data_IF_381490245342
#
_entry.id   IF_381490245342
#
_cell.length_a   1.000
_cell.length_b   1.000
_cell.length_c   1.000
_cell.angle_alpha   90.00
_cell.angle_beta   90.00
_cell.angle_gamma   90.00
#
_symmetry.space_group_name_H-M   'P 1'
#
loop_
_entity.id
_entity.type
_entity.pdbx_description
1 polymer ?
#
# COMPACT_ATOMS: atom_id res chain seq x y z
N UNK A 1 -5.98 -16.93 -1.06
CA UNK A 1 -5.07 -16.31 -0.20
C UNK A 1 -3.77 -16.79 -1.13
N UNK A 2 -3.13 -18.22 -1.19
CA UNK A 2 -1.82 -18.50 -1.50
C UNK A 2 -1.21 -17.12 -2.70
N UNK A 3 -1.99 -17.22 -3.88
CA UNK A 3 -1.81 -16.72 -4.86
C UNK A 3 -1.36 -15.33 -4.80
N UNK A 4 -2.32 -14.47 -3.80
CA UNK A 4 -2.50 -13.27 -3.94
C UNK A 4 -1.06 -13.08 -2.49
N UNK A 5 -0.28 -13.86 -1.49
CA UNK A 5 0.77 -13.90 -0.90
C UNK A 5 1.26 -14.04 -1.58
N UNK A 6 2.30 -14.89 -2.30
CA UNK A 6 2.71 -15.22 -3.04
C UNK A 6 3.06 -13.85 -4.42
N UNK A 7 2.56 -13.38 -5.09
CA UNK A 7 2.39 -12.14 -5.89
C UNK A 7 2.71 -11.02 -4.59
N UNK A 8 2.43 -10.22 -3.52
CA UNK A 8 3.08 -9.56 -2.54
C UNK A 8 4.79 -9.60 -2.32
N UNK A 9 4.67 -11.34 -2.01
CA UNK A 9 6.55 -11.12 -1.59
C UNK A 9 6.93 -11.00 -2.74
N UNK A 10 6.63 -10.70 -4.30
CA UNK A 10 7.38 -10.37 -5.18
C UNK A 10 7.18 -8.94 -5.55
N UNK A 11 6.40 -8.29 -4.92
CA UNK A 11 6.04 -6.87 -5.25
C UNK A 11 6.97 -5.87 -3.76
N UNK A 12 6.50 -6.69 -2.61
CA UNK A 12 6.59 -5.80 -1.27
C UNK A 12 8.03 -4.96 -0.93
N UNK A 13 9.05 -5.37 -1.55
CA UNK A 13 10.05 -4.56 -1.31
C UNK A 13 10.33 -3.30 -1.68
N UNK A 14 9.36 -2.80 -2.95
CA UNK A 14 9.11 -2.11 -4.12
C UNK A 14 7.83 -1.01 -3.67
N UNK A 15 6.73 -1.63 -2.44
CA UNK A 15 5.67 -0.92 -1.85
C UNK A 15 6.43 0.29 -1.23
N UNK A 16 5.50 1.34 -0.46
CA UNK A 16 5.94 2.78 -0.01
C UNK A 16 5.48 2.33 1.62
N UNK A 17 5.83 0.94 1.91
CA UNK A 17 5.47 0.55 3.39
C UNK A 17 6.60 1.03 4.18
N UNK A 18 7.72 1.79 4.80
CA UNK A 18 8.42 2.16 5.32
C UNK A 18 9.58 0.93 6.08
N UNK A 19 8.60 -0.04 6.55
CA UNK A 19 9.22 -1.75 7.27
C UNK A 19 9.48 -2.40 5.97
N UNK A 20 10.46 -4.10 6.90
CA UNK A 20 11.29 -4.65 6.22
C UNK A 20 9.97 -5.77 5.61
N UNK A 21 9.51 -6.06 5.04
CA UNK A 21 8.87 -7.49 3.92
C UNK A 21 9.57 -8.59 4.69
N UNK A 22 8.50 -9.24 5.43
CA UNK A 22 9.10 -10.36 6.02
C UNK A 22 9.05 -11.84 4.73
N UNK A 23 10.10 -12.75 5.01
CA UNK A 23 11.04 -13.21 4.15
C UNK A 23 9.83 -14.51 4.06
N UNK A 24 8.89 -14.68 4.46
CA UNK A 24 7.13 -15.42 5.28
C UNK A 24 6.62 -15.09 6.23
N UNK A 25 5.24 -14.89 5.70
CA UNK A 25 4.25 -14.33 6.35
C UNK A 25 4.11 -14.97 7.88
N UNK A 26 4.17 -14.14 8.67
CA UNK A 26 4.24 -14.91 10.08
C UNK A 26 2.52 -14.49 11.49
N UNK A 27 1.91 -15.95 11.62
CA UNK A 27 1.16 -16.28 12.21
C UNK A 27 0.97 -15.27 13.67
N UNK A 28 0.17 -14.91 14.37
CA UNK A 28 -0.02 -14.10 15.04
C UNK A 28 -1.01 -13.53 15.95
N UNK A 29 -1.60 -13.31 17.25
CA UNK A 29 -2.55 -13.18 17.85
C UNK A 29 -3.78 -11.81 16.77
N UNK A 30 -2.80 -11.03 16.50
CA UNK A 30 -3.35 -9.46 15.76
C UNK A 30 -3.35 -9.93 14.48
N UNK A 31 -3.24 -11.26 13.49
CA UNK A 31 -3.40 -11.39 11.99
C UNK A 31 -2.06 -12.43 11.21
N UNK A 32 -2.09 -12.44 10.30
CA UNK A 32 -0.88 -12.84 9.54
C UNK A 32 0.07 -11.57 9.05
N UNK A 33 1.16 -11.00 9.89
CA UNK A 33 2.23 -10.39 9.46
C UNK A 33 2.34 -10.44 8.31
N UNK A 34 2.74 -9.61 7.36
CA UNK A 34 3.21 -9.31 6.02
C UNK A 34 4.86 -8.73 6.21
N UNK A 35 4.35 -7.56 6.76
CA UNK A 35 6.16 -6.73 6.52
C UNK A 35 5.84 -5.88 8.16
N UNK A 36 6.90 -5.31 8.93
CA UNK A 36 7.34 -5.00 10.03
C UNK A 36 8.43 -3.99 10.02
N UNK A 37 7.48 -2.63 10.53
CA UNK A 37 8.78 -1.38 11.23
C UNK A 37 8.90 -1.58 12.53
N UNK A 38 10.08 -1.96 12.93
CA UNK A 38 10.77 -2.63 13.83
C UNK A 38 10.25 -1.44 15.03
N UNK A 39 9.15 -1.88 15.90
CA UNK A 39 9.14 -0.94 17.45
C UNK A 39 8.30 0.15 16.64
N UNK A 40 7.75 0.79 15.23
CA UNK A 40 6.50 1.46 15.18
C UNK A 40 5.30 1.00 14.26
N UNK A 41 5.29 -0.23 13.56
CA UNK A 41 4.31 -0.69 12.97
C UNK A 41 4.46 -2.07 12.36
N UNK A 42 3.37 -2.58 11.61
CA UNK A 42 3.59 -4.01 10.89
C UNK A 42 1.95 -3.90 10.14
N UNK A 43 2.13 -4.26 9.34
CA UNK A 43 1.28 -4.78 7.97
C UNK A 43 0.87 -6.04 8.20
N UNK A 44 -0.67 -6.46 8.32
CA UNK A 44 -0.77 -7.84 8.80
C UNK A 44 -1.94 -7.99 8.08
N UNK A 45 -2.83 -9.24 7.57
CA UNK A 45 -3.83 -9.76 6.98
C UNK A 45 -4.70 -10.37 8.46
N UNK A 46 -5.66 -9.90 8.28
CA UNK A 46 -7.19 -10.97 8.83
C UNK A 46 -7.34 -12.30 8.47
N UNK A 47 -7.20 -13.39 8.90
CA UNK A 47 -6.95 -14.27 8.39
C UNK A 47 -8.79 -14.79 7.85
N UNK A 48 -9.25 -14.62 8.68
CA UNK A 48 -10.70 -14.46 8.20
C UNK A 48 -11.33 -14.14 7.28
N UNK A 49 -10.94 -12.22 7.31
CA UNK A 49 -11.96 -11.66 6.44
C UNK A 49 -11.01 -11.56 5.09
N UNK A 50 -9.42 -11.57 5.16
CA UNK A 50 -8.78 -11.00 3.81
C UNK A 50 -8.51 -9.77 4.26
N UNK A 51 -8.80 -9.23 5.27
CA UNK A 51 -8.70 -7.28 5.41
C UNK A 51 -7.48 -7.23 5.52
N UNK A 52 -6.10 -6.43 5.32
CA UNK A 52 -5.52 -5.66 5.57
C UNK A 52 -5.24 -3.68 5.93
N UNK A 53 -4.43 -4.63 7.30
CA UNK A 53 -4.42 -3.11 8.39
C UNK A 53 -2.86 -3.09 8.66
N UNK A 54 -2.86 -1.72 8.87
CA UNK A 54 -1.50 -1.02 9.71
C UNK A 54 -1.79 -1.31 10.81
N UNK A 55 -0.82 -1.98 11.75
CA UNK A 55 -1.11 -2.16 13.21
C UNK A 55 -0.03 -1.56 13.75
N UNK A 56 -0.40 -0.73 15.04
CA UNK A 56 0.45 -0.09 16.26
C UNK A 56 -0.23 0.15 17.46
N UNK A 57 0.42 1.11 17.68
CA UNK A 57 0.17 1.15 19.59
C UNK A 57 -1.16 2.26 19.50
N UNK A 58 -1.56 2.84 18.46
CA UNK A 58 -3.02 3.57 18.43
C UNK A 58 -4.12 2.71 17.86
N UNK A 59 -3.99 1.10 17.05
CA UNK A 59 -4.52 0.65 16.81
C UNK A 59 -4.55 -0.13 15.34
N UNK A 60 -5.11 -0.47 15.07
CA UNK A 60 -5.44 -1.27 13.40
C UNK A 60 -6.47 -0.07 12.78
N UNK A 61 -5.45 0.69 11.97
CA UNK A 61 -5.78 0.86 10.80
C UNK A 61 -5.91 0.49 9.93
N UNK A 62 -7.37 0.32 8.82
CA UNK A 62 -7.31 0.07 7.41
C UNK A 62 -6.70 0.24 6.09
N UNK A 63 -6.16 -0.42 5.70
CA UNK A 63 -5.25 -0.01 4.46
C UNK A 63 -6.39 -0.93 3.08
N UNK A 64 -6.52 -1.98 2.92
CA UNK A 64 -7.39 -2.70 2.23
C UNK A 64 -8.81 -3.39 3.30
N UNK A 65 -9.63 -3.25 1.86
CA UNK A 65 -10.89 -4.74 2.42
C UNK A 65 -10.56 -5.89 2.27
N UNK A 66 -9.24 -6.25 1.38
CA UNK A 66 -9.29 -7.70 1.23
C UNK A 66 -7.43 -7.56 0.53
N UNK A 67 -7.29 -8.76 0.91
CA UNK A 67 -5.74 -9.05 0.07
C UNK A 67 -5.73 -8.71 -1.60
N UNK A 68 -6.73 -9.12 -2.16
CA UNK A 68 -6.64 -8.98 -3.59
C UNK A 68 -6.73 -7.24 -4.16
N UNK A 69 -7.56 -6.65 -3.32
CA UNK A 69 -7.65 -4.85 -3.40
C UNK A 69 -6.43 -4.76 -3.19
N UNK A 70 -5.87 -5.33 -2.01
CA UNK A 70 -3.76 -4.73 -1.57
C UNK A 70 -3.06 -5.46 -2.42
N UNK A 71 -3.46 -6.31 -3.26
CA UNK A 71 -2.79 -6.46 -4.70
C UNK A 71 -2.77 -5.78 -6.27
N UNK A 72 -4.22 -5.27 -6.02
CA UNK A 72 -4.52 -4.50 -7.39
C UNK A 72 -4.17 -3.19 -7.20
N UNK A 73 -4.07 -2.86 -5.63
CA UNK A 73 -3.54 -1.57 -5.06
C UNK A 73 -1.78 -1.35 -5.26
N UNK A 74 -1.28 -2.29 -4.61
CA UNK A 74 -0.01 -2.21 -4.75
C UNK A 74 0.74 -2.20 -6.55
N UNK A 75 -0.30 -3.29 -7.65
CA UNK A 75 0.47 -3.27 -9.06
C UNK A 75 -0.05 -1.27 -9.22
N UNK A 76 -1.18 -0.92 -9.29
CA UNK A 76 -1.40 0.41 -9.91
C UNK A 76 -0.27 1.62 -9.13
N UNK A 77 -0.31 1.39 -7.89
CA UNK A 77 1.54 2.08 -7.48
C UNK A 77 2.08 1.92 -8.10
N UNK A 78 2.66 0.61 -8.24
CA UNK A 78 4.69 1.01 -9.03
C UNK A 78 3.92 0.90 -10.59
N UNK A 79 2.99 0.96 -11.12
CA UNK A 79 2.91 1.15 -12.64
C UNK A 79 2.94 2.66 -12.40
N UNK A 80 2.12 3.69 -11.80
CA UNK A 80 2.27 4.92 -11.81
C UNK A 80 3.51 5.63 -11.05
N UNK A 81 4.06 4.88 -10.22
CA UNK A 81 5.67 5.33 -9.92
C UNK A 81 6.91 4.87 -11.15
N UNK A 82 6.69 3.94 -12.45
CA UNK A 82 7.43 3.77 -13.40
C UNK A 82 7.06 4.82 -14.35
N UNK A 83 5.59 5.45 -13.94
CA UNK A 83 5.38 6.71 -15.04
C UNK A 83 5.99 7.77 -14.60
N UNK A 84 6.16 7.89 -13.43
CA UNK A 84 6.40 9.31 -12.30
C UNK A 84 8.16 9.34 -12.99
N UNK A 85 9.08 7.92 -13.08
CA UNK A 85 10.45 7.84 -12.86
C UNK A 85 10.47 8.20 -14.55
N UNK A 86 9.50 8.23 -15.61
CA UNK A 86 9.65 8.13 -17.31
C UNK A 86 9.80 9.82 -17.37
N UNK A 87 8.88 10.67 -15.85
CA UNK A 87 8.82 11.84 -16.51
C UNK A 87 10.17 12.99 -16.27
N UNK A 88 9.82 14.24 -16.98
CA UNK A 88 11.60 15.03 -17.08
C UNK A 88 11.27 15.46 -15.39
N UNK A 89 12.10 16.13 -15.21
CA UNK A 89 12.60 16.79 -13.70
C UNK A 89 11.55 17.81 -13.17
N UNK A 90 10.80 18.42 -14.42
CA UNK A 90 9.91 19.82 -14.36
C UNK A 90 8.64 19.38 -14.69
N UNK A 91 8.29 18.38 -14.33
CA UNK A 91 7.09 18.01 -14.65
C UNK A 91 5.89 17.71 -13.63
N UNK A 92 6.22 18.74 -12.75
CA UNK A 92 5.06 18.82 -11.34
C UNK A 92 3.77 18.99 -11.49
N UNK A 93 3.59 19.35 -12.59
CA UNK A 93 1.80 19.33 -12.81
C UNK A 93 1.47 17.91 -13.13
N UNK A 94 2.17 17.62 -14.17
CA UNK A 94 1.62 15.79 -14.70
C UNK A 94 2.17 14.94 -13.07
N UNK A 95 3.16 14.98 -12.55
CA UNK A 95 3.19 14.26 -11.56
C UNK A 95 2.17 14.77 -10.38
N UNK A 96 1.38 15.71 -10.18
CA UNK A 96 0.36 16.22 -9.42
C UNK A 96 -0.86 15.54 -10.50
N UNK A 97 -1.44 15.57 -11.40
CA UNK A 97 -2.20 15.03 -12.24
C UNK A 97 -2.43 13.74 -11.78
N UNK A 98 -0.90 12.86 -11.83
CA UNK A 98 -0.71 11.32 -11.64
C UNK A 98 -0.63 10.86 -10.44
N UNK A 99 -0.47 11.25 -9.11
CA UNK A 99 -1.46 11.62 -8.07
C UNK A 99 -2.08 11.19 -7.65
N UNK A 100 -3.25 12.28 -8.22
CA UNK A 100 -4.79 12.33 -8.40
C UNK A 100 -5.15 11.20 -8.81
N UNK A 101 -5.17 10.96 -10.29
CA UNK A 101 -5.74 9.54 -10.71
C UNK A 101 -5.56 8.29 -10.02
N UNK A 102 -3.68 7.97 -9.55
CA UNK A 102 -3.76 7.28 -8.78
C UNK A 102 -4.93 7.13 -7.22
N UNK A 103 -5.03 8.04 -6.43
CA UNK A 103 -5.76 7.93 -5.83
C UNK A 103 -7.10 7.67 -5.59
N UNK A 104 -8.01 8.36 -7.14
CA UNK A 104 -8.85 7.81 -8.09
C UNK A 104 -9.27 6.34 -8.28
N UNK A 105 -7.93 6.06 -8.95
CA UNK A 105 -7.87 4.45 -8.90
C UNK A 105 -8.07 3.89 -7.79
N UNK A 106 -7.54 4.06 -6.95
CA UNK A 106 -7.21 3.48 -5.51
C UNK A 106 -9.05 3.41 -4.92
N UNK A 107 -9.83 4.53 -5.34
CA UNK A 107 -10.94 4.62 -4.82
C UNK A 107 -11.85 3.40 -5.31
N UNK A 108 -11.20 3.34 -7.05
CA UNK A 108 -12.37 2.49 -7.59
C UNK A 108 -12.48 1.14 -7.32
N UNK A 109 -10.51 0.68 -6.58
CA UNK A 109 -10.17 -0.61 -6.35
C UNK A 109 -10.94 -1.32 -4.95
N UNK A 110 -10.70 -0.32 -4.87
CA UNK A 110 -11.45 -0.64 -3.35
C UNK A 110 -10.90 0.95 -2.18
N UNK A 111 -12.54 1.51 -1.94
CA UNK A 111 -12.82 2.40 -1.34
C UNK A 111 -12.23 2.32 0.13
N UNK A 112 -11.99 1.74 0.80
CA UNK A 112 -11.59 1.62 2.04
C UNK A 112 -10.08 2.07 2.33
N UNK A 113 -9.29 1.82 1.28
CA UNK A 113 -7.74 2.35 0.68
C UNK A 113 -7.52 3.62 1.27
N UNK A 114 -8.43 4.72 0.62
CA UNK A 114 -8.24 6.00 0.46
C UNK A 114 -9.77 6.75 1.28
N UNK A 115 -10.53 5.88 1.90
CA UNK A 115 -11.28 6.29 2.74
C UNK A 115 -11.33 7.44 3.69
N UNK A 116 -9.95 8.18 3.80
CA UNK A 116 -9.42 9.54 5.00
C UNK A 116 -8.27 9.77 4.26
N UNK A 117 -7.94 10.67 4.20
CA UNK A 117 -6.38 11.87 3.33
C UNK A 117 -5.01 10.94 3.89
N UNK A 118 -4.88 10.55 5.46
CA UNK A 118 -3.97 10.05 6.49
C UNK A 118 -3.78 8.58 6.03
N UNK A 119 -4.68 8.02 4.99
CA UNK A 119 -4.77 6.40 4.88
C UNK A 119 -3.63 6.34 4.23
N UNK A 120 -3.01 4.68 4.49
CA UNK A 120 -1.71 4.48 3.43
C UNK A 120 -1.53 4.89 1.81
N UNK A 121 -2.90 4.62 1.44
CA UNK A 121 -2.48 4.76 -0.03
C UNK A 121 -2.75 6.16 -0.79
N UNK A 122 -3.77 6.71 0.72
CA UNK A 122 -4.38 8.26 0.59
C UNK A 122 -2.57 9.10 0.07
N UNK A 123 -1.66 8.88 1.31
CA UNK A 123 0.00 9.38 1.35
C UNK A 123 0.28 9.31 0.17
N UNK A 124 0.58 7.87 0.01
CA UNK A 124 1.42 7.12 -1.19
C UNK A 124 1.25 8.06 -2.50
N UNK A 125 -0.45 8.03 -2.75
CA UNK A 125 -0.53 9.14 -3.95
C UNK A 125 -0.21 10.39 -4.02
N UNK A 126 -0.34 10.90 -3.00
CA UNK A 126 0.23 12.44 -2.53
C UNK A 126 1.28 12.88 -2.76
N UNK A 127 2.26 11.57 -1.77
CA UNK A 127 3.97 11.62 -1.82
C UNK A 127 4.00 11.91 -3.46
N UNK A 128 3.40 10.31 -4.22
CA UNK A 128 3.86 10.33 -5.31
C UNK A 128 3.58 11.27 -6.42
N UNK A 129 2.61 12.30 -6.07
CA UNK A 129 2.41 13.61 -6.93
C UNK A 129 3.24 14.31 -6.23
N UNK A 130 3.72 14.87 -5.32
CA UNK A 130 5.30 15.60 -5.26
C UNK A 130 6.75 15.13 -5.81
N UNK A 131 6.28 14.18 -6.28
CA UNK A 131 7.97 13.43 -6.80
C UNK A 131 8.42 12.58 -5.85
N UNK A 132 7.80 12.72 -4.36
CA UNK A 132 8.60 11.96 -3.24
C UNK A 132 8.04 10.46 -3.20
N UNK A 133 9.10 9.64 -2.84
CA UNK A 133 8.36 8.27 -3.46
C UNK A 133 8.95 7.07 -2.77
#
# INVERSE_FOLDING_TARGET
MDVALARLRSLGEQLPYPGVWLPAARAESTGIVLAEDEGLSRLAVDPATGAVSLLDDDGAEPVNSALAAFVACAEAYLAARAEADALPDDADDELEALGERLAERFRQLDPVSVGDENRFWSVAAEELGYGTT
#
